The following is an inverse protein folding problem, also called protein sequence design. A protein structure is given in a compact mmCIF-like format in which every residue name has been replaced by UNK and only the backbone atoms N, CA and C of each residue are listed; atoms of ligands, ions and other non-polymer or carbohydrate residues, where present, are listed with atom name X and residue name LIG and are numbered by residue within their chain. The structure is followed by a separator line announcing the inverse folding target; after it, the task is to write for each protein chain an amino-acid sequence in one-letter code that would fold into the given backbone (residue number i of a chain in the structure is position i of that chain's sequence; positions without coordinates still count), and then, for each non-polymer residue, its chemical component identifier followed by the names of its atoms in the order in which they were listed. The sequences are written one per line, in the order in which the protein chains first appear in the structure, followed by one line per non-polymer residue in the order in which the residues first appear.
data_IF_189458027665
#
_entry.id   IF_189458027665
#
_cell.length_a   1.000
_cell.length_b   1.000
_cell.length_c   1.000
_cell.angle_alpha   90.00
_cell.angle_beta   90.00
_cell.angle_gamma   90.00
#
_symmetry.space_group_name_H-M   'P 1'
#
loop_
_entity.id
_entity.type
_entity.pdbx_description
1 polymer ?
#
# COMPACT_ATOMS: atom_id res chain seq x y z
N UNK A 1 -2.03 11.52 12.05
CA UNK A 1 -1.87 10.80 10.73
C UNK A 1 -2.91 9.15 11.11
N UNK A 2 -3.88 9.40 10.12
CA UNK A 2 -4.52 8.18 10.25
C UNK A 2 -3.82 6.70 10.12
N UNK A 3 -4.32 5.49 10.11
CA UNK A 3 -3.89 4.26 10.15
C UNK A 3 -4.32 3.85 8.63
N UNK A 4 -4.79 4.71 7.98
CA UNK A 4 -5.52 4.03 6.72
C UNK A 4 -4.11 4.19 5.54
N UNK A 5 -3.06 4.74 6.06
CA UNK A 5 -2.45 5.61 5.04
C UNK A 5 -0.78 4.02 5.21
N UNK A 6 -0.82 3.32 5.80
CA UNK A 6 0.27 2.42 6.30
C UNK A 6 0.93 1.67 4.53
N UNK A 7 -0.11 1.05 3.74
CA UNK A 7 0.54 0.56 2.34
C UNK A 7 0.94 1.81 1.76
N UNK A 8 0.67 2.79 1.68
CA UNK A 8 1.05 4.22 0.86
C UNK A 8 2.64 4.30 1.53
N UNK A 9 2.54 4.53 2.63
CA UNK A 9 4.29 4.57 3.40
C UNK A 9 4.79 3.53 3.07
N UNK A 10 4.40 1.80 2.93
CA UNK A 10 5.50 1.36 2.41
C UNK A 10 6.00 1.76 1.25
N UNK A 11 5.23 2.03 0.20
CA UNK A 11 5.74 2.00 -1.02
C UNK A 11 6.51 3.76 -0.91
N UNK A 12 6.50 4.87 -0.28
CA UNK A 12 7.21 5.54 0.07
C UNK A 12 8.84 5.33 0.75
N UNK A 13 8.39 4.22 1.54
CA UNK A 13 10.20 4.10 2.07
C UNK A 13 10.53 3.44 1.22
N UNK A 14 10.15 2.24 0.19
CA UNK A 14 10.92 1.64 -1.08
C UNK A 14 11.23 2.78 -2.33
N UNK A 15 10.66 3.48 -2.48
CA UNK A 15 11.10 4.61 -3.07
C UNK A 15 12.07 5.58 -2.76
N UNK A 16 12.29 5.65 -1.53
CA UNK A 16 13.56 6.18 -0.97
C UNK A 16 14.91 5.18 -0.74
N UNK A 17 14.67 3.91 -0.67
CA UNK A 17 15.45 2.68 -0.48
C UNK A 17 16.16 2.53 -1.60
N UNK A 18 15.36 2.97 -2.85
CA UNK A 18 15.56 2.15 -4.52
C UNK A 18 16.19 3.40 -4.98
N UNK A 19 15.80 4.49 -4.57
CA UNK A 19 16.41 6.07 -5.02
C UNK A 19 15.16 6.59 -6.41
N UNK A 20 14.31 5.81 -6.04
CA UNK A 20 12.90 5.53 -7.32
C UNK A 20 12.20 7.11 -7.09
N UNK A 21 12.10 8.00 -7.88
CA UNK A 21 11.21 9.15 -7.78
C UNK A 21 9.62 8.52 -8.32
N UNK A 22 9.05 9.93 -8.07
CA UNK A 22 7.60 9.64 -8.80
C UNK A 22 7.40 10.38 -10.28
N UNK A 23 8.41 10.70 -10.85
CA UNK A 23 8.37 10.90 -12.11
C UNK A 23 9.01 9.53 -13.08
N UNK A 24 9.98 8.46 -12.23
CA UNK A 24 10.21 7.23 -13.02
C UNK A 24 9.29 5.72 -12.82
N UNK A 25 8.35 6.46 -11.77
CA UNK A 25 7.19 5.54 -11.71
C UNK A 25 5.78 6.20 -12.76
N UNK A 26 5.61 8.01 -12.73
CA UNK A 26 4.87 7.62 -13.88
C UNK A 26 5.55 7.33 -15.43
N UNK A 27 6.77 7.60 -15.63
CA UNK A 27 6.99 7.25 -17.28
C UNK A 27 6.70 5.64 -17.22
N UNK A 28 7.28 4.97 -16.46
CA UNK A 28 6.80 3.31 -16.36
C UNK A 28 5.81 3.04 -16.38
N UNK A 29 5.16 3.68 -15.92
CA UNK A 29 3.24 3.52 -16.10
C UNK A 29 1.96 3.79 -16.76
N UNK A 30 2.97 5.02 -17.76
CA UNK A 30 2.92 6.13 -18.80
C UNK A 30 1.56 6.62 -18.22
N UNK A 31 1.63 7.44 -17.27
CA UNK A 31 0.64 8.04 -16.10
C UNK A 31 0.95 9.73 -15.93
N UNK A 32 0.06 10.41 -15.68
CA UNK A 32 1.06 11.67 -15.27
C UNK A 32 1.49 11.43 -13.94
N UNK A 33 2.42 12.16 -13.53
CA UNK A 33 3.49 12.57 -12.15
C UNK A 33 2.56 13.00 -11.07
N UNK A 34 1.34 13.96 -11.26
CA UNK A 34 0.68 14.66 -10.77
C UNK A 34 -0.40 13.12 -9.95
N UNK A 35 -1.20 12.72 -10.89
CA UNK A 35 -1.85 10.99 -10.69
C UNK A 35 -0.74 10.25 -9.52
N UNK A 36 0.41 10.16 -9.68
CA UNK A 36 1.20 9.49 -8.08
C UNK A 36 1.28 10.35 -6.93
N UNK A 37 1.78 11.43 -7.29
CA UNK A 37 1.36 12.91 -6.09
C UNK A 37 0.08 12.90 -5.05
N UNK A 38 -0.88 12.82 -5.59
CA UNK A 38 -2.40 12.46 -5.22
C UNK A 38 -2.29 11.35 -4.36
N UNK A 39 -1.91 10.16 -5.09
CA UNK A 39 -1.84 8.51 -4.61
C UNK A 39 -0.83 8.44 -3.50
N UNK A 40 0.17 9.15 -3.50
CA UNK A 40 0.93 8.84 -2.59
C UNK A 40 0.89 10.17 -1.19
N UNK A 41 0.34 11.24 -1.63
CA UNK A 41 -0.38 12.10 -0.60
C UNK A 41 -1.22 11.41 0.23
N UNK A 42 -2.04 10.50 -0.35
CA UNK A 42 -3.38 9.75 0.21
C UNK A 42 -4.62 10.73 0.10
N UNK A 43 -4.42 12.07 -1.12
CA UNK A 43 -5.55 12.76 -1.45
C UNK A 43 -6.45 11.94 -2.78
N UNK A 44 -5.99 10.45 -3.42
CA UNK A 44 -6.64 9.59 -3.89
C UNK A 44 -6.10 8.19 -3.52
N UNK A 45 -7.36 7.44 -3.50
CA UNK A 45 -7.29 6.22 -2.97
C UNK A 45 -6.81 6.07 -4.60
N UNK A 46 -5.81 4.53 -4.82
CA UNK A 46 -5.72 4.06 -6.31
C UNK A 46 -6.53 2.95 -6.28
N UNK A 47 -7.12 2.34 -7.30
CA UNK A 47 -7.58 1.19 -7.87
C UNK A 47 -6.44 0.36 -7.18
N UNK A 48 -6.94 -1.33 -6.78
CA UNK A 48 -5.68 -1.95 -6.81
C UNK A 48 -4.89 -2.50 -7.84
N UNK A 49 -5.71 -1.94 -9.07
CA UNK A 49 -4.04 -2.46 -10.68
C UNK A 49 -3.55 -1.23 -10.51
N UNK A 50 -3.70 -0.37 -10.61
CA UNK A 50 -2.63 0.97 -10.26
C UNK A 50 -1.71 0.92 -8.85
N UNK A 51 -2.23 0.20 -8.46
CA UNK A 51 -1.49 0.11 -6.88
C UNK A 51 -0.83 -0.95 -6.86
N UNK A 52 -1.15 -2.20 -7.42
CA UNK A 52 -0.36 -3.69 -7.81
C UNK A 52 0.82 -2.92 -8.90
N UNK A 53 0.38 -2.13 -9.68
CA UNK A 53 1.49 -1.85 -10.57
C UNK A 53 2.39 -0.63 -10.02
N UNK A 54 2.03 0.51 -9.23
CA UNK A 54 3.30 0.87 -8.78
C UNK A 54 4.40 0.10 -7.22
N UNK A 55 3.30 -0.74 -7.38
CA UNK A 55 4.37 -1.76 -6.11
C UNK A 55 5.06 -2.63 -7.16
N UNK A 56 4.99 -3.25 -8.57
CA UNK A 56 5.49 -3.78 -9.33
C UNK A 56 6.78 -3.19 -9.92
N UNK A 57 6.41 -1.81 -9.96
CA UNK A 57 7.80 -0.87 -11.01
C UNK A 57 8.99 -0.92 -9.09
N UNK A 58 8.06 -1.04 -7.79
CA UNK A 58 9.32 -1.03 -7.21
C UNK A 58 9.42 -2.77 -6.41
N UNK A 59 9.36 -3.37 -7.73
CA UNK A 59 9.63 -4.87 -7.61
C UNK A 59 8.81 -5.43 -6.05
N UNK A 60 7.61 -4.93 -6.03
CA UNK A 60 6.59 -5.64 -4.92
C UNK A 60 5.98 -6.39 -5.20
N UNK A 61 5.01 -7.07 -4.65
CA UNK A 61 3.51 -7.77 -4.65
C UNK A 61 2.78 -7.54 -3.62
N UNK A 62 1.70 -7.57 -3.76
CA UNK A 62 0.65 -7.65 -3.07
C UNK A 62 -0.03 -9.29 -2.81
N UNK A 63 0.17 -9.28 -1.15
CA UNK A 63 -0.09 -11.02 -1.11
C UNK A 63 -1.25 -10.59 0.37
N UNK A 64 -2.27 -11.32 -0.64
CA UNK A 64 -3.43 -11.59 0.61
C UNK A 64 -3.48 -12.65 1.54
N UNK A 65 -3.20 -12.32 2.66
CA UNK A 65 -3.46 -13.34 4.01
C UNK A 65 -4.34 -13.72 4.65
N UNK A 66 -4.97 -14.58 5.14
CA UNK A 66 -6.30 -14.90 5.76
C UNK A 66 -5.87 -14.36 7.01
N UNK A 67 -6.84 -13.64 7.75
CA UNK A 67 -6.36 -12.96 9.25
C UNK A 67 -6.37 -14.29 10.18
N UNK A 68 -5.24 -13.98 11.01
CA UNK A 68 -5.49 -15.21 12.17
C UNK A 68 -6.98 -14.56 13.38
N UNK A 69 -7.52 -16.31 13.20
CA UNK A 69 -8.83 -15.42 14.25
C UNK A 69 -8.14 -15.23 15.62
N UNK A 70 -8.91 -14.82 16.23
CA UNK A 70 -8.79 -14.14 17.74
C UNK A 70 -8.92 -15.59 18.77
N UNK A 71 -8.61 -16.35 19.23
CA UNK A 71 -9.55 -17.18 20.04
C UNK A 71 -9.96 -16.21 21.60
N UNK A 72 -11.03 -15.98 21.22
CA UNK A 72 -12.03 -15.79 22.47
C UNK A 72 -12.00 -16.40 23.28
N UNK A 73 -11.60 -16.34 24.69
CA UNK A 73 -11.44 -17.28 25.43
C UNK A 73 -13.20 -16.86 25.96
N UNK A 74 -14.25 -17.91 25.62
CA UNK A 74 -15.25 -17.93 25.88
C UNK A 74 -15.35 -18.49 27.62
N UNK A 75 -15.83 -17.32 28.44
CA UNK A 75 -15.79 -17.77 29.67
C UNK A 75 -16.51 -18.48 30.44
N UNK A 76 -16.01 -19.75 31.53
CA UNK A 76 -16.75 -20.90 31.75
C UNK A 76 -17.85 -20.48 32.90
N UNK A 77 -19.11 -20.77 32.75
CA UNK A 77 -19.97 -20.50 33.36
C UNK A 77 -19.92 -21.95 34.41
N UNK A 78 -19.36 -21.29 35.93
CA UNK A 78 -19.52 -22.72 36.45
C UNK A 78 -20.69 -22.69 37.20
N UNK A 79 -21.78 -23.56 37.25
CA UNK A 79 -22.73 -23.79 37.88
C UNK A 79 -22.46 -23.34 39.54
#
# INVERSE_FOLDING_TARGET
MTNANKPILALKKEMKHKGITQDDIAEKLGIKQSNISLILSGKRVPRIDTFNNIAGVLNMELVVEKKKQKKTCQYKNND
#
